data_IF_268295774415
#
_entry.id   IF_268295774415
#
_cell.length_a   1.000
_cell.length_b   1.000
_cell.length_c   1.000
_cell.angle_alpha   90.00
_cell.angle_beta   90.00
_cell.angle_gamma   90.00
#
_symmetry.space_group_name_H-M   'P 1'
#
loop_
_entity.id
_entity.type
_entity.pdbx_description
1 polymer ?
#
# COMPACT_ATOMS: atom_id res chain seq x y z
N UNK A 1 -13.56 -19.48 -30.04
CA UNK A 1 -13.77 -18.66 -28.40
C UNK A 1 -13.61 -17.32 -28.17
N UNK A 2 -14.65 -16.21 -28.42
CA UNK A 2 -14.11 -14.85 -28.24
C UNK A 2 -13.29 -14.50 -27.03
N UNK A 3 -12.67 -14.30 -26.35
CA UNK A 3 -11.96 -14.17 -25.09
C UNK A 3 -12.51 -12.78 -25.01
N UNK A 4 -13.28 -12.35 -24.65
CA UNK A 4 -13.59 -10.50 -23.99
C UNK A 4 -12.64 -9.85 -24.11
N UNK A 5 -11.59 -9.72 -25.15
CA UNK A 5 -10.28 -8.56 -24.25
C UNK A 5 -10.94 -7.67 -23.51
N UNK A 6 -10.09 -7.23 -22.33
CA UNK A 6 -10.52 -5.29 -21.85
C UNK A 6 -10.20 -4.79 -23.06
N UNK A 7 -11.23 -3.77 -23.10
CA UNK A 7 -11.15 -3.11 -24.67
C UNK A 7 -10.36 -2.33 -24.29
N UNK A 8 -9.51 -1.85 -25.40
CA UNK A 8 -8.64 -0.51 -25.40
C UNK A 8 -8.91 0.86 -25.27
N UNK A 9 -10.42 0.68 -25.36
CA UNK A 9 -11.44 2.01 -23.82
C UNK A 9 -11.35 2.09 -22.88
N UNK A 10 -11.02 0.45 -22.36
CA UNK A 10 -11.06 0.43 -20.81
C UNK A 10 -10.15 1.05 -20.32
N UNK A 11 -9.07 0.59 -20.86
CA UNK A 11 -7.35 0.45 -20.70
C UNK A 11 -7.33 1.97 -21.02
N UNK A 12 -7.42 2.59 -21.98
CA UNK A 12 -7.55 4.44 -21.88
C UNK A 12 -8.08 5.08 -20.85
N UNK A 13 -9.44 4.60 -20.78
CA UNK A 13 -10.17 5.48 -19.84
C UNK A 13 -9.78 5.15 -17.84
N UNK A 14 -9.18 4.32 -18.12
CA UNK A 14 -7.90 4.06 -16.82
C UNK A 14 -7.00 4.65 -16.95
N UNK A 15 -6.43 4.79 -17.75
CA UNK A 15 -5.09 5.63 -17.53
C UNK A 15 -4.64 6.94 -17.50
N UNK A 16 -6.25 7.83 -18.42
CA UNK A 16 -6.46 9.07 -17.91
C UNK A 16 -7.54 9.00 -16.48
N UNK A 17 -8.18 8.57 -15.61
CA UNK A 17 -7.87 8.40 -13.96
C UNK A 17 -6.69 7.88 -13.60
N UNK A 18 -5.78 7.53 -13.48
CA UNK A 18 -4.62 7.44 -13.28
C UNK A 18 -3.72 8.46 -13.39
N UNK A 19 -3.77 9.43 -14.06
CA UNK A 19 -3.35 10.49 -14.48
C UNK A 19 -3.81 11.53 -13.71
N UNK A 20 -5.05 11.69 -13.73
CA UNK A 20 -5.86 12.81 -13.00
C UNK A 20 -5.81 12.28 -11.56
N UNK A 21 -5.55 11.59 -10.34
CA UNK A 21 -5.55 10.75 -9.58
C UNK A 21 -3.97 10.90 -9.20
N UNK A 22 -2.97 11.40 -9.98
CA UNK A 22 -1.90 11.41 -10.06
C UNK A 22 -1.64 13.49 -9.91
N UNK A 23 -2.20 13.63 -10.61
CA UNK A 23 -2.32 15.60 -10.49
C UNK A 23 -2.86 15.69 -8.93
N UNK A 24 -4.05 15.34 -8.99
CA UNK A 24 -4.72 15.09 -7.47
C UNK A 24 -4.02 15.31 -6.44
N UNK A 25 -2.87 13.97 -5.96
CA UNK A 25 -2.27 13.67 -5.18
C UNK A 25 -0.93 14.77 -5.44
N UNK A 26 -0.50 14.80 -6.43
CA UNK A 26 0.17 15.96 -6.53
C UNK A 26 -0.37 17.66 -5.89
N UNK A 27 -1.04 17.76 -6.76
CA UNK A 27 -1.88 18.93 -5.96
C UNK A 27 -1.81 19.02 -4.39
N UNK A 28 -2.84 18.25 -3.70
CA UNK A 28 -2.82 17.98 -2.35
C UNK A 28 -1.27 18.27 -1.72
N UNK A 29 0.10 17.33 -1.84
CA UNK A 29 0.89 17.60 -1.58
C UNK A 29 1.52 19.08 -1.79
N UNK A 30 1.31 19.83 -3.05
CA UNK A 30 1.79 21.01 -2.92
C UNK A 30 0.86 22.37 -1.73
N UNK A 31 -0.31 21.64 -1.86
CA UNK A 31 -1.61 22.78 -0.94
C UNK A 31 -0.91 22.85 0.64
N UNK A 32 -0.29 21.44 1.05
CA UNK A 32 0.17 21.65 2.24
C UNK A 32 -1.22 21.50 3.36
N UNK A 33 -1.92 20.55 3.32
CA UNK A 33 -2.84 20.30 4.10
C UNK A 33 -2.42 19.92 5.75
N UNK A 34 -2.77 20.56 6.60
CA UNK A 34 -1.89 20.88 7.90
C UNK A 34 -2.27 19.20 8.69
N UNK A 35 -1.27 18.56 8.79
CA UNK A 35 -1.40 17.43 10.02
C UNK A 35 -2.16 15.72 9.40
N UNK A 36 -2.93 15.14 10.51
CA UNK A 36 -2.75 13.93 9.68
C UNK A 36 -3.91 14.08 8.12
N UNK A 37 -4.43 14.88 8.05
CA UNK A 37 -5.53 15.14 6.65
C UNK A 37 -4.52 14.53 5.56
N UNK A 38 -3.42 15.14 5.48
CA UNK A 38 -2.64 15.53 4.38
C UNK A 38 -2.33 13.75 4.23
N UNK A 39 -1.84 12.70 5.20
CA UNK A 39 -1.68 11.52 5.47
C UNK A 39 -2.48 10.28 5.18
N UNK A 40 -4.00 10.80 5.01
CA UNK A 40 -5.29 10.01 5.56
C UNK A 40 -5.67 10.45 3.66
N UNK A 41 -5.58 11.42 3.29
CA UNK A 41 -5.55 11.44 1.67
C UNK A 41 -4.84 10.81 1.05
N UNK A 42 -3.46 11.07 1.28
CA UNK A 42 -2.24 10.21 0.70
C UNK A 42 -2.47 8.67 0.24
N UNK A 43 -3.10 8.54 1.80
CA UNK A 43 -3.57 6.90 1.49
C UNK A 43 -4.45 6.69 0.61
N UNK A 44 -5.60 7.43 1.08
CA UNK A 44 -7.12 7.10 0.14
C UNK A 44 -6.70 6.94 -1.14
N UNK A 45 -5.64 7.93 -1.75
CA UNK A 45 -5.56 8.04 -3.33
C UNK A 45 -4.89 7.26 -3.49
N UNK A 46 -3.88 6.41 -3.19
CA UNK A 46 -2.89 5.26 -3.00
C UNK A 46 -3.96 4.44 -3.09
N UNK A 47 -4.66 4.21 -2.15
CA UNK A 47 -5.04 2.86 -2.35
C UNK A 47 -6.19 2.67 -3.60
N UNK A 48 -6.80 4.16 -4.04
CA UNK A 48 -7.82 3.64 -5.28
C UNK A 48 -6.99 3.75 -6.61
N UNK A 49 -5.75 4.28 -6.57
CA UNK A 49 -4.63 4.26 -7.66
C UNK A 49 -4.70 2.08 -7.81
N UNK A 50 -4.09 2.02 -6.74
CA UNK A 50 -3.77 0.59 -6.38
C UNK A 50 -4.93 -0.52 -7.12
N UNK A 51 -5.85 0.03 -6.32
CA UNK A 51 -7.37 -1.14 -7.19
C UNK A 51 -7.55 -0.60 -8.68
N UNK A 52 -7.10 0.56 -9.26
CA UNK A 52 -7.34 0.36 -10.64
C UNK A 52 -6.16 -0.31 -11.59
N UNK A 53 -5.06 -0.12 -11.34
CA UNK A 53 -3.86 -0.80 -11.86
C UNK A 53 -4.07 -2.22 -11.55
N UNK A 54 -4.55 -2.85 -10.33
CA UNK A 54 -4.89 -4.34 -10.22
C UNK A 54 -5.84 -5.05 -11.01
N UNK A 55 -7.03 -4.23 -11.11
CA UNK A 55 -8.18 -4.99 -11.48
C UNK A 55 -8.62 -4.44 -13.38
N UNK A 56 -7.55 -3.75 -13.68
CA UNK A 56 -7.71 -3.08 -15.16
C UNK A 56 -6.63 -3.65 -15.68
N UNK A 57 -5.32 -3.49 -15.28
CA UNK A 57 -3.90 -3.47 -15.91
C UNK A 57 -3.76 -4.67 -15.88
N UNK A 58 -3.55 -5.81 -14.53
CA UNK A 58 -3.46 -6.59 -14.34
C UNK A 58 -4.50 -7.75 -14.31
N UNK A 59 -5.12 -7.53 -15.43
CA UNK A 59 -6.50 -8.30 -15.59
C UNK A 59 -7.15 -8.94 -14.45
N UNK A 60 -6.98 -8.56 -13.47
CA UNK A 60 -7.45 -9.63 -12.13
C UNK A 60 -9.22 -9.92 -12.51
N UNK A 61 -9.78 -8.57 -13.33
CA UNK A 61 -11.62 -9.06 -13.38
C UNK A 61 -11.31 -10.10 -14.39
N UNK A 62 -10.27 -10.20 -15.18
CA UNK A 62 -10.37 -11.22 -16.37
C UNK A 62 -9.57 -12.81 -16.05
N UNK A 63 -9.37 -12.73 -14.41
CA UNK A 63 -8.66 -14.01 -14.20
C UNK A 63 -9.23 -14.53 -13.52
N UNK A 64 -9.23 -16.37 -13.45
CA UNK A 64 -9.95 -17.33 -12.54
C UNK A 64 -9.66 -16.74 -11.03
N UNK A 65 -10.95 -17.15 -10.19
CA UNK A 65 -10.76 -16.96 -8.90
C UNK A 65 -9.50 -17.32 -8.72
N UNK A 66 -8.95 -18.40 -8.25
CA UNK A 66 -7.78 -19.70 -7.69
C UNK A 66 -6.57 -18.19 -7.73
N UNK A 67 -6.69 -17.46 -9.46
CA UNK A 67 -5.65 -16.52 -9.04
C UNK A 67 -5.52 -15.23 -8.05
N UNK A 68 -7.06 -14.80 -8.15
CA UNK A 68 -7.47 -13.60 -7.52
C UNK A 68 -7.11 -13.91 -6.23
N UNK A 69 -7.62 -15.15 -5.64
CA UNK A 69 -7.24 -15.39 -4.15
C UNK A 69 -5.53 -15.31 -3.76
N UNK A 70 -4.92 -15.55 -4.81
CA UNK A 70 -3.30 -15.55 -4.59
C UNK A 70 -2.88 -14.28 -4.16
N UNK A 71 -3.65 -13.29 -4.60
CA UNK A 71 -3.26 -12.04 -4.66
C UNK A 71 -3.63 -11.46 -3.08
N UNK A 72 -4.51 -11.79 -2.82
CA UNK A 72 -5.51 -11.31 -1.47
C UNK A 72 -4.39 -11.84 -0.98
N UNK A 73 -4.21 -13.17 -0.80
CA UNK A 73 -3.32 -14.10 0.27
C UNK A 73 -2.02 -13.20 0.27
N UNK A 74 -1.53 -12.54 -0.21
CA UNK A 74 0.01 -12.07 -0.45
C UNK A 74 -0.33 -11.12 0.29
N UNK A 75 -1.43 -9.93 0.13
CA UNK A 75 -1.90 -8.64 0.55
C UNK A 75 -1.99 -8.79 2.12
N UNK A 76 -2.92 -9.84 2.50
CA UNK A 76 -2.95 -9.93 3.77
C UNK A 76 -1.55 -10.34 4.47
N UNK A 77 -0.58 -11.41 3.87
CA UNK A 77 0.68 -11.65 4.54
C UNK A 77 1.22 -10.37 4.76
N UNK A 78 1.63 -9.65 3.46
CA UNK A 78 2.52 -7.99 3.47
C UNK A 78 1.76 -7.61 4.49
N UNK A 79 -0.03 -6.97 4.73
CA UNK A 79 -0.12 -6.13 6.30
C UNK A 79 0.13 -7.12 7.56
N UNK A 80 0.11 -8.44 7.43
CA UNK A 80 0.81 -9.12 8.73
C UNK A 80 1.78 -8.62 9.52
N UNK A 81 2.51 -9.17 8.13
CA UNK A 81 4.39 -9.11 8.84
C UNK A 81 4.82 -7.41 8.62
N UNK A 82 4.19 -6.38 8.14
CA UNK A 82 4.13 -5.04 8.79
C UNK A 82 3.86 -4.88 9.31
N UNK A 83 2.08 -5.37 9.90
CA UNK A 83 2.09 -4.78 10.89
C UNK A 83 2.99 -5.45 12.56
N UNK A 84 2.98 -6.82 12.39
CA UNK A 84 4.17 -7.26 13.55
C UNK A 84 5.40 -7.04 13.63
N UNK A 85 6.29 -5.90 12.11
CA UNK A 85 7.44 -5.37 12.60
C UNK A 85 7.18 -4.39 13.17
N UNK A 86 6.02 -3.98 12.50
CA UNK A 86 5.43 -1.94 13.35
C UNK A 86 5.35 -2.16 14.85
N UNK A 87 4.81 -3.38 15.62
CA UNK A 87 4.40 -3.60 16.62
C UNK A 87 5.82 -4.23 17.75
N UNK A 88 6.38 -5.08 16.73
CA UNK A 88 8.03 -5.47 17.58
C UNK A 88 8.49 -4.79 18.97
N UNK A 89 8.70 -3.09 18.22
CA UNK A 89 9.35 -1.95 18.88
C UNK A 89 8.36 -1.67 20.31
N UNK A 90 7.35 -1.94 19.58
CA UNK A 90 5.97 -1.09 21.12
C UNK A 90 5.79 -2.49 22.14
N UNK A 91 6.08 -3.66 21.71
CA UNK A 91 5.69 -4.25 22.50
C UNK A 91 7.32 -5.44 23.54
N UNK A 92 8.03 -4.87 22.73
CA UNK A 92 9.32 -5.22 23.41
C UNK A 92 9.95 -4.65 24.59
N UNK A 93 9.60 -5.95 25.95
CA UNK A 93 10.69 -5.15 26.93
C UNK A 93 12.20 -5.50 27.01
N UNK A 94 12.85 -4.31 26.67
CA UNK A 94 14.46 -4.12 26.82
C UNK A 94 14.30 -4.29 28.09
N UNK A 95 15.68 -4.61 28.66
CA UNK A 95 16.58 -4.46 30.58
C UNK A 95 18.18 -4.93 29.58
N UNK A 96 18.47 -3.81 29.83
CA UNK A 96 18.50 -2.40 30.38
C UNK A 96 17.77 -1.72 29.49
N UNK A 97 16.28 -0.79 29.72
CA UNK A 97 15.85 0.41 28.74
C UNK A 97 16.93 1.46 28.32
N UNK A 98 18.35 1.20 28.65
CA UNK A 98 19.63 2.46 28.61
C UNK A 98 20.30 1.64 28.52
N UNK A 99 21.65 2.49 27.60
CA UNK A 99 22.86 1.51 28.08
C UNK A 99 23.08 2.26 29.46
N UNK A 100 23.80 0.93 30.85
CA UNK A 100 23.61 1.47 31.85
C UNK A 100 25.17 2.11 32.12
N UNK A 101 25.16 3.50 32.06
CA UNK A 101 26.22 4.78 32.07
C UNK A 101 27.96 3.56 33.18
N UNK A 102 27.10 2.70 34.29
CA UNK A 102 27.72 2.00 35.36
C UNK A 102 28.04 0.87 34.62
N UNK A 103 28.12 0.43 34.02
CA UNK A 103 28.08 -1.22 33.92
C UNK A 103 29.89 -1.08 32.87
N UNK A 104 30.72 -1.84 34.10
CA UNK A 104 32.13 -2.06 33.79
C UNK A 104 31.90 -3.33 32.83
N UNK A 105 33.02 -2.96 32.45
CA UNK A 105 33.14 -4.36 30.77
C UNK A 105 33.71 -5.75 32.36
N UNK A 106 33.12 -6.50 32.12
CA UNK A 106 33.06 -7.88 32.66
C UNK A 106 34.43 -8.31 32.07
N UNK A 107 35.52 -8.56 32.64
CA UNK A 107 36.92 -9.53 31.85
C UNK A 107 36.54 -10.58 32.36
#
# INVERSE_FOLDING_TARGET
MIRAHVTGTKMLVSWIALLVLTFISFGISRVGLTGGAELAAALTISIVKTFIVLFIFMHLIEQRFANRLIVIVTFLFIVLLVTLTAADPMTRKTYPKTPDPSARPID
#
